data_IF_948889775049
#
_entry.id   IF_948889775049
#
_cell.length_a   1.000
_cell.length_b   1.000
_cell.length_c   1.000
_cell.angle_alpha   90.00
_cell.angle_beta   90.00
_cell.angle_gamma   90.00
#
_symmetry.space_group_name_H-M   'P 1'
#
loop_
_entity.id
_entity.type
_entity.pdbx_description
1 polymer ?
#
# COMPACT_ATOMS: atom_id res chain seq x y z
N UNK A 1 -0.03 19.03 -16.58
CA UNK A 1 -1.40 19.35 -15.83
C UNK A 1 -2.09 17.92 -16.03
N UNK A 2 -1.33 17.26 -15.18
CA UNK A 2 -1.86 15.69 -15.53
C UNK A 2 -3.39 16.12 -14.92
N UNK A 3 -4.43 15.32 -16.10
CA UNK A 3 -5.67 15.93 -15.88
C UNK A 3 -6.28 15.16 -14.79
N UNK A 4 -7.17 15.81 -13.58
CA UNK A 4 -7.68 15.35 -12.61
C UNK A 4 -8.46 14.54 -12.85
N UNK A 5 -9.42 14.22 -14.05
CA UNK A 5 -10.37 13.05 -14.45
C UNK A 5 -9.21 11.92 -14.53
N UNK A 6 -8.68 11.73 -15.29
CA UNK A 6 -7.54 10.87 -14.68
C UNK A 6 -6.64 9.98 -13.82
N UNK A 7 -6.58 11.08 -12.51
CA UNK A 7 -6.39 10.85 -11.47
C UNK A 7 -7.39 10.55 -10.44
N UNK A 8 -8.58 10.89 -10.77
CA UNK A 8 -9.93 10.15 -9.90
C UNK A 8 -9.73 8.92 -10.53
N UNK A 9 -9.83 8.86 -11.72
CA UNK A 9 -10.23 7.39 -12.26
C UNK A 9 -9.34 6.12 -11.26
N UNK A 10 -8.21 6.84 -11.74
CA UNK A 10 -6.71 5.56 -11.49
C UNK A 10 -7.64 5.38 -10.08
N UNK A 11 -7.54 6.32 -9.57
CA UNK A 11 -8.13 5.86 -7.47
C UNK A 11 -9.08 5.17 -7.82
N UNK A 12 -9.99 5.85 -8.15
CA UNK A 12 -11.06 4.45 -7.87
C UNK A 12 -11.10 3.02 -8.46
N UNK A 13 -10.41 3.64 -9.56
CA UNK A 13 -9.83 1.61 -10.05
C UNK A 13 -9.12 1.04 -8.74
N UNK A 14 -8.26 1.93 -8.42
CA UNK A 14 -7.22 1.04 -7.16
C UNK A 14 -8.37 0.52 -6.22
N UNK A 15 -9.03 1.49 -5.59
CA UNK A 15 -9.82 0.92 -4.68
C UNK A 15 -11.23 -0.02 -4.75
N UNK A 16 -11.13 -0.17 -5.98
CA UNK A 16 -12.49 -0.60 -6.45
C UNK A 16 -14.00 0.06 -6.30
N UNK A 17 -14.11 1.34 -6.41
CA UNK A 17 -14.69 2.06 -6.15
C UNK A 17 -15.46 2.72 -7.28
N UNK A 18 -16.82 3.24 -7.20
CA UNK A 18 -17.26 4.21 -8.27
C UNK A 18 -16.30 5.76 -8.10
N UNK A 19 -16.13 6.02 -9.51
CA UNK A 19 -15.34 7.40 -9.30
C UNK A 19 -15.82 8.80 -9.17
N UNK A 20 -17.12 8.34 -9.22
CA UNK A 20 -18.31 9.91 -8.30
C UNK A 20 -18.06 9.40 -6.76
N UNK A 21 -17.89 8.75 -6.20
CA UNK A 21 -17.64 8.38 -4.48
C UNK A 21 -16.23 8.86 -4.24
N UNK A 22 -14.93 8.82 -5.33
CA UNK A 22 -13.66 9.31 -5.19
C UNK A 22 -13.74 11.25 -5.10
N UNK A 23 -14.53 11.38 -6.25
CA UNK A 23 -14.71 12.39 -6.65
C UNK A 23 -15.44 13.04 -5.58
N UNK A 24 -16.38 12.82 -4.64
CA UNK A 24 -16.98 13.57 -3.81
C UNK A 24 -15.63 13.68 -2.38
N UNK A 25 -15.48 12.37 -2.22
CA UNK A 25 -14.53 12.59 -0.55
C UNK A 25 -13.10 13.11 -1.66
N UNK A 26 -12.87 13.57 -2.63
CA UNK A 26 -11.58 14.63 -2.72
C UNK A 26 -12.05 15.81 -2.58
N UNK A 27 -13.25 16.39 -2.75
CA UNK A 27 -14.08 17.46 -2.51
C UNK A 27 -13.89 17.84 -0.79
N UNK A 28 -14.37 16.93 -0.06
CA UNK A 28 -14.68 17.02 1.12
C UNK A 28 -13.24 17.05 1.95
N UNK A 29 -12.15 16.10 1.55
CA UNK A 29 -11.10 16.04 1.79
C UNK A 29 -10.07 17.51 2.01
N UNK A 30 -10.21 18.23 0.21
CA UNK A 30 -9.71 19.34 0.18
C UNK A 30 -9.93 20.61 0.99
N UNK A 31 -11.59 20.48 0.89
CA UNK A 31 -12.02 21.75 1.94
C UNK A 31 -11.71 21.28 3.36
N UNK A 32 -11.59 20.31 4.07
CA UNK A 32 -11.39 20.18 5.56
C UNK A 32 -9.51 20.40 5.48
N UNK A 33 -8.61 20.61 4.21
CA UNK A 33 -7.36 20.31 4.74
C UNK A 33 -6.98 21.89 4.10
N UNK A 34 -8.39 22.81 3.80
CA UNK A 34 -7.78 24.61 3.73
C UNK A 34 -7.66 25.15 4.64
N UNK A 35 -9.14 24.05 5.59
CA UNK A 35 -9.60 24.39 7.11
C UNK A 35 -8.26 24.02 7.83
N UNK A 36 -8.10 23.12 7.94
CA UNK A 36 -6.81 22.55 8.65
C UNK A 36 -5.58 23.61 8.49
N UNK A 37 -5.04 23.66 7.60
CA UNK A 37 -3.94 24.57 6.85
C UNK A 37 -4.07 26.61 7.37
N UNK A 38 -5.40 26.86 7.63
CA UNK A 38 -5.84 28.03 8.15
C UNK A 38 -5.56 27.87 9.35
N UNK A 39 -5.65 26.90 10.25
CA UNK A 39 -5.42 27.36 12.19
C UNK A 39 -4.04 26.50 11.61
N UNK A 40 -3.77 25.99 11.70
CA UNK A 40 -2.17 25.22 12.18
C UNK A 40 -1.34 25.43 10.79
N UNK A 41 -1.23 25.70 9.66
CA UNK A 41 -0.32 26.50 9.05
C UNK A 41 -0.71 27.73 7.77
N UNK A 42 -1.16 28.88 8.79
CA UNK A 42 -1.37 30.29 8.05
C UNK A 42 -0.87 30.38 6.98
N UNK A 43 0.89 30.30 7.42
CA UNK A 43 1.69 31.09 6.65
C UNK A 43 1.98 30.16 5.38
N UNK A 44 1.91 28.97 5.08
CA UNK A 44 1.94 28.50 3.69
C UNK A 44 1.15 28.42 2.79
N UNK A 45 1.16 29.00 1.55
CA UNK A 45 0.20 29.05 0.55
C UNK A 45 -1.01 27.50 0.32
N UNK A 46 -2.31 27.79 -0.01
CA UNK A 46 -3.14 26.58 -0.29
C UNK A 46 -2.39 25.50 -1.24
N UNK A 47 -1.90 26.20 -2.03
CA UNK A 47 -1.19 25.34 -3.33
C UNK A 47 0.05 24.60 -2.83
N UNK A 48 1.00 25.24 -1.76
CA UNK A 48 2.11 24.51 -1.06
C UNK A 48 1.63 23.88 -0.19
N UNK A 49 0.74 24.09 0.61
CA UNK A 49 0.28 22.92 1.57
C UNK A 49 -0.55 21.55 1.33
N UNK A 50 -1.34 21.74 -0.18
CA UNK A 50 -1.97 20.42 -0.48
C UNK A 50 -0.44 19.60 -1.42
N UNK A 51 0.64 20.39 -2.23
CA UNK A 51 1.49 19.76 -2.32
C UNK A 51 2.17 18.55 -1.56
N UNK A 52 2.09 19.23 -0.27
CA UNK A 52 3.03 18.74 0.76
C UNK A 52 2.17 17.52 1.09
N UNK A 53 0.62 17.60 1.88
CA UNK A 53 -0.52 16.53 1.92
C UNK A 53 -0.38 15.61 0.95
N UNK A 54 -0.18 15.40 -0.21
CA UNK A 54 0.40 14.81 -1.30
C UNK A 54 1.10 13.58 -1.84
N UNK A 55 2.19 14.53 -1.19
CA UNK A 55 3.84 14.09 -1.38
C UNK A 55 3.50 12.67 -0.58
N UNK A 56 3.35 12.97 0.69
CA UNK A 56 3.74 11.61 1.74
C UNK A 56 2.29 10.58 1.66
N UNK A 57 0.90 11.02 0.69
CA UNK A 57 0.19 9.92 0.36
C UNK A 57 -0.96 9.81 1.66
N UNK A 58 -0.44 11.60 2.31
CA UNK A 58 -1.34 11.71 3.27
C UNK A 58 -2.90 12.05 2.85
N UNK A 59 -3.08 12.64 1.51
CA UNK A 59 -3.92 13.27 1.16
C UNK A 59 -5.15 12.24 0.60
N UNK A 60 -4.35 11.35 -0.24
CA UNK A 60 -4.75 10.00 -1.22
C UNK A 60 -5.32 9.19 0.10
N UNK A 61 -4.91 9.23 1.37
CA UNK A 61 -5.20 8.18 2.09
C UNK A 61 -6.77 8.50 3.39
N UNK A 62 -6.48 10.05 3.36
CA UNK A 62 -8.33 10.76 3.61
C UNK A 62 -8.83 10.77 2.52
N UNK A 63 -8.69 10.61 1.12
CA UNK A 63 -9.69 10.77 0.06
C UNK A 63 -10.27 9.38 0.18
N UNK A 64 -9.68 8.29 0.29
CA UNK A 64 -9.78 7.01 -0.06
C UNK A 64 -10.45 6.71 1.33
N UNK A 65 -10.35 7.01 2.77
CA UNK A 65 -11.22 7.05 3.67
C UNK A 65 -12.40 7.48 3.34
N UNK A 66 -12.82 8.46 3.18
CA UNK A 66 -13.56 9.45 2.66
C UNK A 66 -15.02 8.83 1.87
N UNK A 67 -13.93 8.33 0.53
CA UNK A 67 -15.10 7.63 -0.34
C UNK A 67 -15.53 6.31 0.17
N UNK A 68 -14.85 5.41 1.03
CA UNK A 68 -15.28 4.12 1.58
C UNK A 68 -16.64 4.49 2.38
N UNK A 69 -16.66 5.65 3.19
CA UNK A 69 -17.19 6.03 4.55
C UNK A 69 -19.13 6.48 3.73
N UNK A 70 -18.80 7.48 2.34
CA UNK A 70 -19.54 7.66 1.83
C UNK A 70 -20.83 6.44 1.14
N UNK A 71 -20.27 5.38 1.45
CA UNK A 71 -20.92 4.04 0.66
C UNK A 71 -20.80 3.21 1.85
N UNK A 72 -21.17 3.85 2.94
CA UNK A 72 -20.91 3.11 4.45
C UNK A 72 -19.92 1.87 4.53
N UNK A 73 -18.54 1.54 4.16
CA UNK A 73 -17.92 0.86 4.09
C UNK A 73 -16.87 1.11 5.07
N UNK A 74 -17.52 1.43 6.49
CA UNK A 74 -16.44 2.27 7.25
C UNK A 74 -15.46 1.26 7.61
N UNK A 75 -15.44 -0.55 7.97
CA UNK A 75 -14.31 -0.97 7.96
C UNK A 75 -13.42 -0.91 6.68
N UNK A 76 -13.31 -0.81 5.54
CA UNK A 76 -12.60 -0.69 4.51
C UNK A 76 -11.95 0.71 4.89
N UNK A 77 -12.46 1.84 5.52
CA UNK A 77 -12.15 3.21 5.57
C UNK A 77 -10.99 3.20 6.65
N UNK A 78 -11.14 1.79 7.68
CA UNK A 78 -10.49 2.03 8.73
C UNK A 78 -9.16 1.44 8.18
N UNK A 79 -9.39 0.51 7.52
CA UNK A 79 -7.88 -0.16 7.19
C UNK A 79 -7.19 0.45 6.21
N UNK A 80 -7.44 1.29 5.16
CA UNK A 80 -6.68 2.08 4.33
C UNK A 80 -6.02 3.13 5.12
N UNK A 81 -6.83 3.73 6.54
CA UNK A 81 -6.17 4.51 7.45
C UNK A 81 -4.91 3.45 8.04
N UNK A 82 -5.23 2.32 8.51
CA UNK A 82 -4.22 1.83 8.97
C UNK A 82 -3.31 1.15 8.58
N UNK A 83 -3.54 0.69 7.21
CA UNK A 83 -2.73 0.67 6.00
C UNK A 83 -1.21 1.71 5.97
N UNK A 84 -2.62 2.78 5.63
CA UNK A 84 -1.12 4.22 5.63
C UNK A 84 -0.10 4.40 7.01
N UNK A 85 -0.63 4.09 7.98
CA UNK A 85 -0.05 4.22 9.15
C UNK A 85 0.84 3.57 9.59
N UNK A 86 0.77 1.84 8.96
CA UNK A 86 2.23 0.78 8.74
C UNK A 86 3.04 0.79 8.04
N UNK A 87 2.74 1.76 6.50
CA UNK A 87 3.45 2.01 5.24
C UNK A 87 4.36 3.67 5.47
N UNK A 88 3.92 4.33 6.62
CA UNK A 88 4.69 5.21 7.51
C UNK A 88 4.78 5.33 9.02
N UNK A 89 5.26 4.31 9.28
CA UNK A 89 6.09 4.19 10.74
C UNK A 89 6.54 5.41 11.38
N UNK A 90 5.96 5.92 12.55
CA UNK A 90 6.75 6.73 13.25
C UNK A 90 7.81 6.87 13.85
N UNK A 91 8.58 7.28 14.13
CA UNK A 91 9.94 7.01 14.62
C UNK A 91 9.79 6.28 15.82
N UNK A 92 10.63 5.64 16.81
CA UNK A 92 9.86 4.86 17.63
C UNK A 92 8.57 4.14 18.28
N UNK A 93 7.19 3.84 17.03
CA UNK A 93 6.72 2.98 17.27
C UNK A 93 7.08 1.29 17.38
N UNK A 94 6.69 0.72 18.32
CA UNK A 94 6.94 -0.60 18.61
C UNK A 94 7.09 -1.22 17.65
N UNK A 95 7.81 -2.11 17.80
CA UNK A 95 8.56 -3.03 16.95
C UNK A 95 7.34 -4.27 16.44
N UNK A 96 6.95 -4.60 15.21
CA UNK A 96 5.86 -5.77 14.94
C UNK A 96 6.67 -6.97 15.73
N UNK A 97 6.10 -7.86 17.28
CA UNK A 97 6.39 -8.94 17.52
C UNK A 97 7.18 -9.67 15.74
N UNK A 98 8.63 -10.29 16.58
CA UNK A 98 9.11 -11.01 15.34
C UNK A 98 8.26 -12.60 15.39
N UNK A 99 7.71 -13.02 14.25
CA UNK A 99 7.75 -14.56 14.46
C UNK A 99 6.62 -14.70 12.93
N UNK A 100 5.64 -13.89 12.46
CA UNK A 100 4.47 -14.12 12.07
C UNK A 100 4.50 -14.16 10.85
N UNK A 101 5.18 -14.99 9.70
CA UNK A 101 4.63 -14.14 8.49
C UNK A 101 5.80 -14.32 7.64
N UNK A 102 7.12 -14.58 8.47
CA UNK A 102 8.58 -14.75 7.78
C UNK A 102 9.03 -15.86 8.51
N UNK A 103 10.17 -16.25 7.80
CA UNK A 103 10.81 -16.84 8.76
C UNK A 103 11.84 -16.09 9.88
N UNK A 104 12.23 -16.88 11.19
CA UNK A 104 13.02 -15.77 11.98
C UNK A 104 14.56 -15.08 11.84
N UNK A 105 15.15 -16.09 10.59
CA UNK A 105 15.97 -14.84 9.92
C UNK A 105 16.03 -13.54 9.40
N UNK A 106 14.77 -13.95 8.25
CA UNK A 106 14.23 -12.94 7.56
C UNK A 106 13.39 -11.63 8.49
N UNK A 107 13.75 -11.65 9.64
CA UNK A 107 12.77 -10.28 10.33
C UNK A 107 13.58 -9.32 10.57
N UNK A 108 14.93 -9.24 10.30
CA UNK A 108 15.78 -8.02 9.99
C UNK A 108 15.53 -7.39 9.00
N UNK A 109 15.05 -7.93 7.98
CA UNK A 109 14.85 -7.33 6.62
C UNK A 109 13.77 -6.28 7.08
N UNK A 110 14.33 -4.85 6.64
CA UNK A 110 13.62 -4.06 7.26
C UNK A 110 11.83 -3.97 6.22
N UNK A 111 12.19 -3.98 4.90
CA UNK A 111 11.26 -4.47 4.08
C UNK A 111 10.38 -5.68 4.04
N UNK A 112 10.83 -6.46 4.79
CA UNK A 112 9.93 -7.94 5.81
C UNK A 112 9.08 -7.16 6.53
N UNK A 113 9.56 -6.54 7.43
CA UNK A 113 8.83 -6.16 8.32
C UNK A 113 7.49 -5.48 8.13
N UNK A 114 8.09 -4.36 6.82
CA UNK A 114 7.15 -3.44 6.56
C UNK A 114 5.99 -3.65 5.76
N UNK A 115 6.21 -4.96 4.92
CA UNK A 115 5.37 -5.52 4.03
C UNK A 115 4.26 -6.85 5.11
N UNK A 116 4.95 -7.33 6.27
CA UNK A 116 3.94 -7.32 7.22
C UNK A 116 3.18 -6.74 7.96
N UNK A 117 3.43 -5.55 8.38
CA UNK A 117 2.92 -4.56 9.09
C UNK A 117 2.08 -4.18 8.18
N UNK A 118 2.11 -3.89 6.82
CA UNK A 118 1.34 -3.28 5.90
C UNK A 118 -0.04 -4.79 5.78
N UNK A 119 0.83 -5.61 5.63
CA UNK A 119 -0.40 -6.56 5.30
C UNK A 119 -1.34 -7.52 6.58
N UNK A 120 -0.68 -7.49 7.23
CA UNK A 120 -1.62 -7.18 8.95
C UNK A 120 -2.57 -6.55 9.28
N UNK A 121 -1.82 -5.13 8.90
CA UNK A 121 -2.77 -3.75 9.26
C UNK A 121 -4.36 -3.97 8.30
N UNK A 122 -4.14 -4.63 7.16
CA UNK A 122 -5.11 -4.89 6.06
C UNK A 122 -6.19 -5.69 6.82
N UNK A 123 -5.49 -6.31 7.98
CA UNK A 123 -6.67 -7.88 8.81
C UNK A 123 -6.21 -8.67 7.62
N UNK A 124 -4.96 -9.30 7.34
CA UNK A 124 -4.77 -10.15 6.41
C UNK A 124 -3.98 -11.08 7.39
N UNK A 125 -4.34 -12.30 7.65
CA UNK A 125 -3.64 -13.10 8.55
C UNK A 125 -2.38 -13.47 8.06
N UNK A 126 -1.13 -13.48 9.18
CA UNK A 126 0.32 -14.39 8.66
C UNK A 126 0.07 -15.89 8.77
N UNK A 127 1.18 -16.46 8.12
CA UNK A 127 1.43 -17.88 7.89
C UNK A 127 1.67 -17.89 9.32
N UNK A 128 0.87 -18.67 10.63
CA UNK A 128 1.60 -18.98 11.92
C UNK A 128 1.88 -20.54 11.45
N UNK A 129 3.55 -21.20 11.62
CA UNK A 129 3.44 -22.46 11.89
C UNK A 129 2.54 -22.94 12.78
N UNK A 130 1.89 -24.36 13.00
CA UNK A 130 1.78 -25.22 11.67
C UNK A 130 0.52 -25.09 10.43
N UNK A 131 -0.43 -23.80 10.83
CA UNK A 131 -1.20 -23.29 10.17
C UNK A 131 -0.99 -23.55 8.44
N UNK A 132 -1.47 -23.55 7.73
CA UNK A 132 -1.34 -23.14 6.20
C UNK A 132 -2.39 -21.74 5.77
N UNK A 133 -2.56 -20.95 6.44
CA UNK A 133 -3.95 -20.18 5.73
C UNK A 133 -3.17 -18.91 6.15
N UNK A 134 -2.90 -17.83 5.30
CA UNK A 134 -2.26 -16.69 5.79
C UNK A 134 -1.32 -15.94 4.32
N UNK A 135 -0.38 -15.13 4.79
CA UNK A 135 0.87 -14.73 4.23
C UNK A 135 1.91 -15.15 4.70
N UNK A 136 2.99 -15.40 3.46
CA UNK A 136 4.68 -15.24 3.88
C UNK A 136 5.11 -14.42 3.17
N UNK A 137 6.13 -13.80 3.77
CA UNK A 137 6.83 -12.77 3.34
C UNK A 137 8.45 -13.14 3.12
N UNK A 138 8.84 -13.22 1.98
CA UNK A 138 10.65 -14.07 2.35
C UNK A 138 11.56 -12.55 1.26
N UNK A 139 12.17 -12.20 2.10
CA UNK A 139 13.28 -11.34 0.77
C UNK A 139 13.75 -11.84 -0.27
N UNK A 140 13.68 -11.30 -1.28
CA UNK A 140 14.68 -11.36 -2.61
C UNK A 140 15.80 -12.04 -2.17
N UNK A 141 16.50 -12.97 -3.02
CA UNK A 141 18.45 -13.39 -2.97
C UNK A 141 18.91 -11.91 -3.53
N UNK A 142 20.39 -12.39 -3.67
CA UNK A 142 21.03 -11.03 -3.96
C UNK A 142 20.93 -10.50 -5.10
N UNK A 143 20.20 -10.89 -5.82
CA UNK A 143 20.09 -10.09 -7.68
C UNK A 143 19.12 -9.25 -7.25
N UNK A 144 17.93 -9.37 -6.95
CA UNK A 144 16.81 -8.51 -6.24
C UNK A 144 16.84 -8.13 -5.16
N UNK A 145 18.06 -7.18 -4.91
CA UNK A 145 18.21 -6.96 -3.50
C UNK A 145 16.78 -6.08 -3.51
N UNK A 146 16.56 -5.83 -1.93
CA UNK A 146 15.07 -4.69 -1.39
C UNK A 146 13.95 -5.45 -1.93
N UNK A 147 13.75 -6.33 -2.97
CA UNK A 147 12.31 -6.80 -3.06
C UNK A 147 11.92 -8.11 -2.23
N UNK A 148 10.50 -8.04 -1.93
CA UNK A 148 10.02 -9.33 -1.36
C UNK A 148 9.07 -9.80 -1.98
N UNK A 149 8.73 -11.31 -1.80
CA UNK A 149 8.40 -11.95 -2.30
C UNK A 149 7.19 -12.63 -1.48
N UNK A 150 6.12 -12.53 -2.09
CA UNK A 150 4.71 -12.61 -0.70
C UNK A 150 3.84 -14.07 -1.19
N UNK A 151 4.10 -15.06 -0.51
CA UNK A 151 3.13 -16.59 -0.77
C UNK A 151 1.39 -15.98 -1.00
N UNK A 152 0.50 -16.00 -2.04
CA UNK A 152 -0.81 -15.62 -2.26
C UNK A 152 -1.16 -16.79 -1.17
N UNK A 153 -2.68 -15.96 -0.49
CA UNK A 153 -3.27 -16.78 0.34
C UNK A 153 -4.29 -17.83 0.30
N UNK A 154 -4.49 -19.14 -0.10
CA UNK A 154 -4.92 -20.27 -0.95
C UNK A 154 -6.53 -19.94 0.07
N UNK A 155 -6.53 -19.25 1.43
CA UNK A 155 -8.30 -18.84 1.55
C UNK A 155 -8.83 -17.49 0.97
N UNK A 156 -7.91 -16.61 -0.27
CA UNK A 156 -8.42 -15.78 -0.31
C UNK A 156 -10.06 -15.47 -0.98
N UNK A 157 -10.95 -16.25 -1.75
CA UNK A 157 -11.89 -16.61 -1.92
C UNK A 157 -12.86 -16.68 -0.73
N UNK A 158 -12.36 -16.80 0.18
CA UNK A 158 -13.16 -16.55 1.50
C UNK A 158 -13.30 -15.15 2.24
N UNK A 159 -12.41 -14.62 1.53
CA UNK A 159 -12.33 -12.63 2.16
C UNK A 159 -13.29 -11.94 1.20
N UNK A 160 -13.17 -10.99 1.89
CA UNK A 160 -14.32 -9.59 1.23
C UNK A 160 -13.61 -8.10 1.62
N UNK A 161 -14.24 -7.33 1.08
CA UNK A 161 -13.73 -5.59 1.01
C UNK A 161 -12.45 -5.52 0.21
N UNK A 162 -11.75 -4.69 0.43
CA UNK A 162 -10.83 -3.59 -0.02
C UNK A 162 -9.30 -4.90 0.04
N UNK A 163 -9.10 -5.66 1.15
CA UNK A 163 -8.49 -6.54 0.99
C UNK A 163 -8.19 -7.89 1.06
N UNK A 164 -10.05 -8.28 0.60
CA UNK A 164 -10.62 -9.31 -0.17
C UNK A 164 -10.04 -10.02 -1.53
N UNK A 165 -10.49 -10.77 -1.84
CA UNK A 165 -10.04 -11.87 -3.12
C UNK A 165 -9.23 -12.25 -3.52
N UNK A 166 -8.50 -12.66 -4.86
CA UNK A 166 -6.94 -13.19 -5.26
C UNK A 166 -6.06 -11.96 -5.25
N UNK A 167 -6.93 -10.75 -5.25
CA UNK A 167 -5.87 -9.48 -5.69
C UNK A 167 -6.19 -8.48 -4.59
N UNK A 168 -6.51 -9.08 -3.41
CA UNK A 168 -6.66 -8.25 -1.94
C UNK A 168 -4.87 -8.17 -1.60
N UNK A 169 -4.15 -8.89 -1.56
CA UNK A 169 -2.82 -8.64 -1.30
C UNK A 169 -1.63 -7.57 -2.42
N UNK A 170 -2.21 -7.80 -3.51
CA UNK A 170 -1.56 -6.84 -4.60
C UNK A 170 -2.56 -5.39 -4.35
N UNK A 171 -3.49 -4.87 -4.27
CA UNK A 171 -4.12 -3.60 -3.88
C UNK A 171 -3.90 -2.95 -2.41
N UNK A 172 -3.39 -3.97 -1.47
CA UNK A 172 -3.12 -3.39 -0.24
C UNK A 172 -1.70 -2.88 -0.62
N UNK A 173 -0.97 -3.80 -0.98
CA UNK A 173 0.55 -3.10 -1.02
C UNK A 173 0.50 -2.00 -2.32
N UNK A 174 -0.12 -1.99 -3.47
CA UNK A 174 0.11 -0.84 -4.42
C UNK A 174 -0.57 0.51 -3.28
N UNK A 175 -1.78 0.47 -3.09
CA UNK A 175 -2.33 1.14 -2.34
C UNK A 175 -1.35 2.25 -1.04
N UNK A 176 -0.55 1.43 -0.40
CA UNK A 176 0.80 1.42 0.40
C UNK A 176 1.49 2.03 -0.32
N UNK A 177 1.86 2.26 -1.81
CA UNK A 177 2.91 3.01 -2.56
C UNK A 177 3.68 1.88 -2.97
N UNK A 178 3.24 0.63 -2.85
CA UNK A 178 4.41 -0.57 -3.38
C UNK A 178 4.39 -0.80 -4.79
N UNK A 179 5.23 -0.86 -5.50
CA UNK A 179 5.15 -1.29 -6.66
C UNK A 179 5.24 -3.36 -6.28
N UNK A 180 3.87 -3.88 -7.21
CA UNK A 180 4.12 -5.01 -7.66
C UNK A 180 3.67 -5.63 -8.59
N UNK A 181 4.58 -6.99 -8.80
CA UNK A 181 4.73 -7.86 -9.76
C UNK A 181 4.35 -8.89 -9.48
N UNK A 182 3.14 -10.47 -10.12
CA UNK A 182 2.98 -11.05 -10.07
C UNK A 182 4.28 -12.14 -10.51
N UNK A 183 5.19 -13.09 -10.30
CA UNK A 183 5.78 -13.76 -10.00
C UNK A 183 5.42 -14.92 -11.51
N UNK A 184 6.19 -15.04 -12.74
CA UNK A 184 5.91 -16.17 -13.18
C UNK A 184 6.18 -17.37 -12.68
N UNK A 185 5.51 -18.42 -12.70
CA UNK A 185 5.85 -19.56 -12.83
C UNK A 185 5.64 -20.26 -11.16
N UNK A 186 6.02 -19.37 -10.44
CA UNK A 186 5.95 -19.70 -8.83
C UNK A 186 4.53 -19.09 -8.34
N UNK A 187 4.04 -18.24 -8.72
CA UNK A 187 2.13 -18.00 -8.07
C UNK A 187 2.84 -16.82 -6.97
N UNK A 188 3.83 -16.22 -6.77
CA UNK A 188 4.42 -15.47 -6.07
C UNK A 188 3.85 -14.32 -5.96
N UNK A 189 3.59 -13.13 -5.28
CA UNK A 189 3.59 -11.99 -5.58
C UNK A 189 5.00 -10.74 -5.16
N UNK A 190 5.31 -10.38 -5.97
CA UNK A 190 6.77 -9.71 -5.97
C UNK A 190 6.57 -8.66 -5.34
N UNK A 191 6.86 -7.67 -4.75
CA UNK A 191 6.50 -6.20 -4.18
C UNK A 191 7.78 -5.70 -4.20
N UNK A 192 7.74 -4.51 -4.05
CA UNK A 192 8.91 -3.28 -4.36
C UNK A 192 8.61 -2.39 -2.98
N UNK A 193 9.27 -1.83 -2.22
CA UNK A 193 9.01 -0.89 -1.43
C UNK A 193 9.86 0.81 -2.38
N UNK A 194 8.35 2.09 -2.30
CA UNK A 194 8.93 2.70 -3.01
C UNK A 194 10.10 3.96 -3.02
N UNK A 195 10.88 3.42 -1.99
CA UNK A 195 12.18 3.94 -2.23
C UNK A 195 13.37 3.45 -3.21
N UNK A 196 12.71 2.40 -3.81
CA UNK A 196 13.55 1.34 -4.58
C UNK A 196 13.09 0.89 -5.81
N UNK A 197 11.68 1.61 -6.69
CA UNK A 197 11.19 1.17 -7.62
C UNK A 197 11.75 2.01 -8.54
N UNK A 198 13.19 3.28 -8.55
CA UNK A 198 13.44 3.56 -9.80
C UNK A 198 14.36 2.24 -10.09
N UNK A 199 15.21 2.33 -8.95
CA UNK A 199 16.52 1.21 -9.11
C UNK A 199 15.47 0.08 -9.84
N UNK A 200 14.89 -0.63 -9.31
CA UNK A 200 14.52 -1.77 -10.06
C UNK A 200 13.83 -1.49 -11.09
N UNK A 201 12.89 -0.56 -11.68
CA UNK A 201 12.52 -0.21 -13.18
C UNK A 201 14.30 0.04 -13.90
N UNK A 202 14.90 0.55 -13.83
CA UNK A 202 15.85 0.82 -14.62
C UNK A 202 16.95 -0.37 -14.73
N UNK A 203 16.88 -1.56 -13.40
CA UNK A 203 17.78 -2.75 -13.96
C UNK A 203 16.61 -3.46 -14.37
N UNK A 204 15.61 -3.68 -14.62
CA UNK A 204 14.91 -4.23 -16.01
C UNK A 204 14.98 -3.53 -17.21
N UNK A 205 15.68 -2.42 -17.45
CA UNK A 205 15.78 -1.78 -18.91
C UNK A 205 17.27 -2.00 -19.31
N UNK A 206 18.60 -2.43 -18.19
CA UNK A 206 19.28 -3.01 -18.23
C UNK A 206 19.54 -4.44 -19.01
N UNK A 207 18.78 -5.14 -18.35
CA UNK A 207 18.57 -6.58 -18.80
C UNK A 207 18.18 -7.12 -20.13
N UNK A 208 16.94 -5.79 -20.35
CA UNK A 208 16.62 -5.92 -22.18
C UNK A 208 17.13 -5.61 -22.94
N UNK A 209 18.46 -4.87 -22.57
CA UNK A 209 19.50 -4.50 -23.47
C UNK A 209 20.84 -5.05 -23.40
N UNK A 210 21.07 -6.80 -22.30
CA UNK A 210 22.08 -7.62 -23.15
C UNK A 210 21.89 -8.12 -24.20
N UNK A 211 23.07 -8.45 -25.26
CA UNK A 211 23.03 -9.67 -25.73
C UNK A 211 23.48 -10.75 -24.85
N UNK A 212 22.55 -11.66 -25.80
CA UNK A 212 22.43 -13.44 -25.26
C UNK A 212 23.85 -13.71 -25.79
#
# INVERSE_FOLDING_TARGET
MIDRISAVQRLAEQLDLPAEAVAIGYRMVREALKAHRQHHHPSLSVEAYLRLAFADGYAVNLIAAASFRLLRRDTDAEIVEAIHRAAHPKPGAPHVAPSAGCAPQDANYLEVRTAIAILTAAGLPAIEAPRAGGFQVVPAGPELPRWVFIARDQEHAARTGFAGGADGYERVLRFAGWFTRPEPDTGLLGACPPEHIQAALDARNEDQHRPA
#
